data_IF_054027235120
#
_entry.id   IF_054027235120
#
_cell.length_a   1.000
_cell.length_b   1.000
_cell.length_c   1.000
_cell.angle_alpha   90.00
_cell.angle_beta   90.00
_cell.angle_gamma   90.00
#
_symmetry.space_group_name_H-M   'P 1'
#
loop_
_entity.id
_entity.type
_entity.pdbx_description
1 polymer ?
#
# COMPACT_ATOMS: atom_id res chain seq x y z
N UNK A 1 8.78 8.29 -18.01
CA UNK A 1 8.29 9.74 -16.78
C UNK A 1 9.43 9.67 -15.88
N UNK A 2 10.33 10.23 -15.29
CA UNK A 2 11.04 9.48 -14.03
C UNK A 2 10.51 9.57 -12.78
N UNK A 3 11.05 8.89 -11.88
CA UNK A 3 10.09 8.19 -10.38
C UNK A 3 10.14 10.24 -9.80
N UNK A 4 11.16 10.57 -9.86
CA UNK A 4 11.09 12.29 -9.20
C UNK A 4 9.79 13.07 -10.20
N UNK A 5 9.85 12.56 -11.15
CA UNK A 5 8.60 13.46 -11.63
C UNK A 5 7.31 13.09 -11.35
N UNK A 6 7.04 11.27 -11.36
CA UNK A 6 5.73 10.79 -10.53
C UNK A 6 5.47 11.70 -9.31
N UNK A 7 7.01 11.35 -8.72
CA UNK A 7 6.71 12.09 -7.03
C UNK A 7 6.58 13.66 -6.74
N UNK A 8 7.15 14.49 -7.68
CA UNK A 8 6.52 15.86 -7.43
C UNK A 8 5.12 16.10 -8.04
N UNK A 9 4.75 15.40 -8.96
CA UNK A 9 3.14 15.40 -9.17
C UNK A 9 1.94 14.91 -8.58
N UNK A 10 2.50 13.79 -7.86
CA UNK A 10 1.54 13.37 -6.68
C UNK A 10 1.76 14.12 -5.44
N UNK A 11 2.52 14.97 -4.97
CA UNK A 11 2.66 15.94 -3.82
C UNK A 11 1.92 17.06 -4.44
N UNK A 12 2.38 17.65 -5.30
CA UNK A 12 1.23 18.72 -5.96
C UNK A 12 -0.33 18.41 -5.77
N UNK A 13 -0.40 17.32 -6.23
CA UNK A 13 -1.57 16.95 -6.70
C UNK A 13 -2.32 16.65 -5.14
N UNK A 14 -1.67 16.19 -4.22
CA UNK A 14 -2.31 15.88 -2.99
C UNK A 14 -1.98 16.75 -1.91
N UNK A 15 -1.33 17.67 -2.46
CA UNK A 15 -1.20 19.31 -1.43
C UNK A 15 -0.12 18.42 0.08
N UNK A 16 0.49 16.92 -0.48
CA UNK A 16 0.61 16.47 0.86
C UNK A 16 2.25 16.04 0.27
N UNK A 17 3.07 15.74 1.48
CA UNK A 17 4.00 14.82 1.64
C UNK A 17 4.19 13.10 2.17
N UNK A 18 2.85 13.10 2.53
CA UNK A 18 2.90 11.98 2.96
C UNK A 18 3.13 10.64 2.23
N UNK A 19 3.93 9.79 3.13
CA UNK A 19 3.89 8.59 2.42
C UNK A 19 3.23 7.31 3.20
N UNK A 20 2.46 6.76 3.06
CA UNK A 20 1.66 5.41 3.56
C UNK A 20 2.50 4.76 3.74
N UNK A 21 3.74 4.13 4.27
CA UNK A 21 3.87 2.47 4.91
C UNK A 21 2.71 1.49 5.13
N UNK A 22 3.06 0.19 4.24
CA UNK A 22 1.95 -0.87 4.42
C UNK A 22 2.81 -2.31 4.58
N UNK A 23 3.15 -2.21 6.02
CA UNK A 23 3.76 -3.10 7.00
C UNK A 23 2.84 -4.04 7.61
N UNK A 24 1.97 -4.93 6.82
CA UNK A 24 0.92 -5.91 7.54
C UNK A 24 1.54 -6.56 8.65
N UNK A 25 0.35 -6.87 10.05
CA UNK A 25 1.27 -7.62 11.12
C UNK A 25 -0.21 -8.16 11.49
N UNK A 26 -0.98 -9.61 10.90
CA UNK A 26 -2.06 -10.19 11.22
C UNK A 26 -1.98 -10.58 12.23
N UNK A 27 -1.35 -10.35 13.69
CA UNK A 27 -1.78 -10.58 14.95
C UNK A 27 -2.58 -9.01 15.40
N UNK A 28 -2.10 -7.97 14.66
CA UNK A 28 -3.10 -6.67 14.49
C UNK A 28 -4.09 -6.10 13.72
N UNK A 29 -4.45 -7.31 13.20
CA UNK A 29 -5.64 -6.82 11.97
C UNK A 29 -6.64 -6.77 13.27
N UNK A 30 -8.06 -6.02 12.57
CA UNK A 30 -9.34 -6.08 13.20
C UNK A 30 -9.96 -6.46 13.07
N UNK A 31 -10.88 -7.10 14.16
CA UNK A 31 -12.13 -8.00 13.99
C UNK A 31 -12.12 -9.27 13.34
N UNK A 32 -12.96 -9.80 12.67
CA UNK A 32 -12.88 -11.21 11.87
C UNK A 32 -11.49 -11.27 11.13
N UNK A 33 -10.68 -10.56 10.60
CA UNK A 33 -9.38 -10.55 10.19
C UNK A 33 -8.20 -10.72 11.45
N UNK A 34 -8.28 -10.29 12.70
CA UNK A 34 -7.29 -11.06 13.78
C UNK A 34 -7.06 -12.19 13.71
N UNK A 35 -5.54 -12.25 13.60
CA UNK A 35 -4.86 -13.27 12.99
C UNK A 35 -5.01 -13.83 11.80
N UNK A 36 -5.28 -13.45 10.96
CA UNK A 36 -5.45 -14.46 9.28
C UNK A 36 -4.75 -13.60 8.22
N UNK A 37 -3.56 -14.62 8.01
CA UNK A 37 -2.54 -14.07 6.90
C UNK A 37 -2.65 -13.94 5.88
N UNK A 38 -3.90 -14.75 5.20
CA UNK A 38 -4.78 -14.78 4.44
C UNK A 38 -5.46 -13.55 3.77
N UNK A 39 -5.54 -12.68 4.54
CA UNK A 39 -5.91 -11.15 4.34
C UNK A 39 -4.82 -10.17 4.44
N UNK A 40 -3.61 -10.30 4.06
CA UNK A 40 -2.78 -9.34 3.97
C UNK A 40 -3.35 -8.30 2.90
N UNK A 41 -3.34 -8.48 1.71
CA UNK A 41 -3.37 -8.17 0.49
C UNK A 41 -5.07 -7.40 0.58
N UNK A 42 -5.79 -7.89 1.56
CA UNK A 42 -7.26 -7.46 1.49
C UNK A 42 -6.89 -5.85 2.76
N UNK A 43 -5.98 -6.45 3.96
CA UNK A 43 -5.92 -5.13 4.40
C UNK A 43 -5.35 -3.80 3.99
N UNK A 44 -3.55 -4.53 3.53
CA UNK A 44 -3.76 -3.58 2.69
C UNK A 44 -4.14 -2.28 1.53
N UNK A 45 -5.26 -3.12 0.81
CA UNK A 45 -5.89 -2.62 -0.11
C UNK A 45 -7.25 -1.63 0.54
N UNK A 46 -7.60 -1.84 1.34
CA UNK A 46 -8.49 -1.21 2.78
C UNK A 46 -7.69 0.51 2.70
N UNK A 47 -6.49 -0.12 3.53
CA UNK A 47 -5.54 1.03 3.46
C UNK A 47 -5.47 2.14 2.43
N UNK A 48 -4.80 1.48 1.07
CA UNK A 48 -5.08 2.37 0.39
C UNK A 48 -5.82 2.76 -0.48
N UNK A 49 -7.38 2.55 -0.25
CA UNK A 49 -8.40 3.06 -1.16
C UNK A 49 -8.59 4.07 0.02
N UNK A 50 -8.31 3.65 1.47
CA UNK A 50 -8.70 4.80 1.86
C UNK A 50 -8.03 5.91 2.16
N UNK A 51 -6.39 6.22 1.87
CA UNK A 51 -5.81 7.37 1.65
C UNK A 51 -5.11 7.47 0.43
N UNK A 52 -5.48 7.20 -0.47
CA UNK A 52 -5.06 7.10 -2.30
C UNK A 52 -5.37 8.81 -2.65
N UNK A 53 -6.25 9.40 -1.87
CA UNK A 53 -6.39 10.70 -2.55
C UNK A 53 -5.76 11.72 -1.63
N UNK A 54 -4.90 11.65 -0.30
CA UNK A 54 -4.41 12.06 0.34
C UNK A 54 -2.66 12.05 0.67
N UNK A 55 -2.50 10.76 -0.10
CA UNK A 55 -0.97 10.52 0.05
C UNK A 55 0.03 10.87 -1.33
N UNK A 56 1.02 11.27 -1.07
CA UNK A 56 2.12 11.52 -2.34
C UNK A 56 2.96 9.78 -2.93
N UNK A 57 2.94 8.79 -1.92
CA UNK A 57 3.40 7.47 -2.60
C UNK A 57 2.96 6.44 -1.12
N UNK A 58 2.77 5.77 -1.87
CA UNK A 58 2.58 4.36 -0.85
C UNK A 58 4.44 3.75 -0.73
N UNK A 59 4.49 2.40 0.51
CA UNK A 59 5.61 2.15 0.55
C UNK A 59 5.45 0.71 1.63
N UNK A 60 4.83 -0.54 0.73
CA UNK A 60 5.08 -1.69 1.06
C UNK A 60 5.94 -2.42 1.40
N UNK A 61 6.41 -2.99 2.85
CA UNK A 61 7.16 -3.12 3.41
C UNK A 61 7.67 -5.01 2.99
N UNK A 62 8.49 -5.22 2.25
CA UNK A 62 8.84 -6.52 1.90
C UNK A 62 9.03 -7.59 2.81
N UNK A 63 9.49 -6.96 3.98
CA UNK A 63 9.89 -7.82 4.92
C UNK A 63 8.86 -8.49 5.57
N UNK A 64 7.71 -7.90 5.88
CA UNK A 64 6.20 -8.40 6.48
C UNK A 64 5.70 -9.16 5.54
N UNK A 65 5.69 -9.10 4.41
CA UNK A 65 4.84 -10.01 3.35
C UNK A 65 5.36 -11.39 3.55
N UNK A 66 7.18 -11.51 3.59
CA UNK A 66 8.07 -12.82 3.35
C UNK A 66 7.98 -13.34 4.74
N UNK A 67 7.85 -12.93 5.81
CA UNK A 67 7.40 -13.28 7.23
C UNK A 67 6.53 -14.35 7.04
N UNK A 68 5.26 -14.05 6.39
CA UNK A 68 4.45 -14.98 6.34
C UNK A 68 4.04 -15.82 5.17
N UNK A 69 5.00 -15.76 3.95
CA UNK A 69 5.31 -16.14 3.16
C UNK A 69 4.05 -15.93 1.92
N UNK A 70 3.53 -14.32 2.42
CA UNK A 70 2.90 -13.74 1.49
C UNK A 70 3.12 -12.93 0.10
N UNK A 71 4.41 -13.23 -0.30
CA UNK A 71 4.43 -12.81 -1.90
C UNK A 71 3.93 -12.55 -3.36
N UNK A 72 3.10 -13.39 -3.10
CA UNK A 72 2.05 -13.40 -3.67
C UNK A 72 0.83 -12.48 -3.18
N UNK A 73 0.61 -12.39 -2.58
CA UNK A 73 -0.44 -11.01 -1.93
C UNK A 73 0.25 -9.62 -1.85
N UNK A 74 1.64 -9.71 -1.98
CA UNK A 74 2.20 -8.44 -2.40
C UNK A 74 2.09 -7.97 -3.96
N UNK A 75 2.44 -8.73 -4.78
CA UNK A 75 2.17 -8.64 -6.15
C UNK A 75 0.34 -7.97 -6.32
N UNK A 76 -0.26 -8.90 -6.25
CA UNK A 76 -2.06 -8.45 -6.08
C UNK A 76 -1.90 -7.31 -5.92
N UNK A 77 -1.52 -6.46 -3.92
CA UNK A 77 -1.05 -5.50 -3.41
C UNK A 77 -0.86 -4.58 -4.72
N UNK A 78 0.33 -4.49 -5.26
CA UNK A 78 1.09 -3.77 -6.27
C UNK A 78 0.23 -3.07 -7.32
N UNK A 79 0.06 -4.75 -7.65
CA UNK A 79 -1.26 -4.69 -8.91
C UNK A 79 -2.65 -3.51 -8.81
N UNK A 80 -3.14 -4.00 -7.61
CA UNK A 80 -3.96 -3.05 -6.86
C UNK A 80 -3.75 -1.35 -7.39
N UNK A 81 -2.72 -1.40 -6.17
CA UNK A 81 -2.44 0.12 -6.26
C UNK A 81 -1.91 0.51 -7.52
N UNK A 82 -1.42 0.21 -8.66
CA UNK A 82 -1.62 0.46 -10.07
C UNK A 82 -2.40 0.79 -10.54
N UNK A 83 -3.89 0.28 -10.48
CA UNK A 83 -5.61 0.21 -10.99
C UNK A 83 -5.75 1.52 -9.99
N UNK A 84 -6.16 1.50 -9.02
CA UNK A 84 -6.90 2.49 -8.03
C UNK A 84 -6.05 3.69 -7.92
N UNK A 85 -4.82 3.77 -7.85
CA UNK A 85 -3.94 5.33 -7.54
C UNK A 85 -3.00 5.27 -8.76
N UNK A 86 -3.13 5.44 -9.86
CA UNK A 86 -1.77 5.41 -10.99
C UNK A 86 -0.82 6.55 -10.73
N UNK A 87 -1.31 7.62 -10.58
CA UNK A 87 -0.97 8.83 -10.47
C UNK A 87 0.42 8.62 -9.32
N UNK A 88 0.12 7.69 -8.05
CA UNK A 88 0.45 7.37 -6.79
C UNK A 88 1.74 6.80 -6.78
N UNK A 89 3.53 7.20 -6.62
CA UNK A 89 4.32 6.07 -6.86
C UNK A 89 4.34 5.17 -5.77
N UNK A 90 4.81 3.68 -6.31
CA UNK A 90 5.18 2.67 -4.52
C UNK A 90 6.42 2.58 -5.79
#
# INVERSE_FOLDING_TARGET
>A
MKFTDQLQAAQRRADSMLCVGLDPEPGKFPGAWKGDASRIADFCAEIVNATKDVVCAFKPQIAYFAAHRAEDQLERLMAHIRRVAPDVPV
#
